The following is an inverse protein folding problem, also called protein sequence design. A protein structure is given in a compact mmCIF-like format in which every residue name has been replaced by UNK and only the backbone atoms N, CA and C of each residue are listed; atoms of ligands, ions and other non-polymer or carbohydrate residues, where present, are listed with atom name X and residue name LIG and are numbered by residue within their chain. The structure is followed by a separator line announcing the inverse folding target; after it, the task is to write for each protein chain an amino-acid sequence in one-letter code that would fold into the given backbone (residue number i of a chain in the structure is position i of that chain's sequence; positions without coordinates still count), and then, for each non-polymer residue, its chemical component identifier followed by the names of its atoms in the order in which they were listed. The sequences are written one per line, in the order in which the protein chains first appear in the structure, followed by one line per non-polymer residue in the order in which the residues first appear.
data_IF_654732859287
#
_entry.id   IF_654732859287
#
_cell.length_a   1.000
_cell.length_b   1.000
_cell.length_c   1.000
_cell.angle_alpha   90.00
_cell.angle_beta   90.00
_cell.angle_gamma   90.00
#
_symmetry.space_group_name_H-M   'P 1'
#
loop_
_entity.id
_entity.type
_entity.pdbx_description
1 polymer ?
#
# COMPACT_ATOMS: atom_id res chain seq x y z
N UNK A 1 32.42 -34.70 -3.29
CA UNK A 1 32.36 -33.38 -2.34
C UNK A 1 31.83 -32.27 -2.97
N UNK A 2 30.40 -32.23 -3.10
CA UNK A 2 29.92 -30.87 -4.13
C UNK A 2 29.76 -29.48 -2.33
N UNK A 3 30.41 -28.74 -2.88
CA UNK A 3 30.42 -26.93 -2.23
C UNK A 3 28.80 -26.84 -1.96
N UNK A 4 28.18 -27.04 -1.26
CA UNK A 4 27.40 -25.97 -0.08
C UNK A 4 27.57 -24.64 0.38
N UNK A 5 28.06 -23.91 0.00
CA UNK A 5 28.50 -22.91 0.87
C UNK A 5 28.45 -21.30 -0.01
N UNK A 6 27.36 -20.64 -0.92
CA UNK A 6 27.09 -20.01 -1.32
C UNK A 6 25.90 -18.92 -1.28
N UNK A 7 24.88 -20.03 -0.45
CA UNK A 7 23.32 -19.43 -0.35
C UNK A 7 23.16 -18.13 0.46
N UNK A 8 24.01 -18.37 1.37
CA UNK A 8 23.79 -17.50 2.87
C UNK A 8 24.13 -15.84 2.37
N UNK A 9 25.07 -15.53 1.85
CA UNK A 9 25.79 -13.93 1.40
C UNK A 9 24.79 -13.45 0.15
N UNK A 10 23.94 -14.31 -0.84
CA UNK A 10 23.17 -14.21 -1.68
C UNK A 10 22.15 -13.49 -1.49
N UNK A 11 21.13 -14.38 -0.54
CA UNK A 11 19.99 -14.01 0.16
C UNK A 11 20.05 -12.52 1.08
N UNK A 12 20.89 -12.74 1.85
CA UNK A 12 21.45 -11.23 2.65
C UNK A 12 21.14 -9.99 1.52
N UNK A 13 22.23 -9.99 0.59
CA UNK A 13 22.54 -8.95 -0.48
C UNK A 13 21.19 -8.75 -0.90
N UNK A 14 20.45 -9.85 -1.35
CA UNK A 14 19.28 -9.56 -1.74
C UNK A 14 18.38 -8.72 -1.19
N UNK A 15 18.24 -8.87 0.12
CA UNK A 15 17.49 -8.58 1.16
C UNK A 15 17.80 -6.96 1.29
N UNK A 16 18.99 -6.73 1.36
CA UNK A 16 19.83 -5.55 1.77
C UNK A 16 19.51 -5.01 0.56
N UNK A 17 19.75 -4.84 -0.60
CA UNK A 17 19.01 -4.43 -1.94
C UNK A 17 17.57 -4.07 -2.37
N UNK A 18 16.56 -5.04 -1.59
CA UNK A 18 15.18 -4.94 -1.84
C UNK A 18 15.11 -4.01 -0.39
N UNK A 19 15.19 -3.80 0.55
CA UNK A 19 15.17 -2.82 1.80
C UNK A 19 15.92 -1.26 0.98
N UNK A 20 16.69 -1.38 0.41
CA UNK A 20 17.07 -0.65 -0.26
C UNK A 20 15.91 0.14 -1.26
N UNK A 21 15.24 -0.49 -2.16
CA UNK A 21 14.64 -0.13 -3.20
C UNK A 21 13.32 0.37 -2.40
N UNK A 22 13.10 -0.43 -1.10
CA UNK A 22 11.89 -0.14 -0.05
C UNK A 22 11.80 1.52 0.24
N UNK A 23 12.75 1.60 0.26
CA UNK A 23 12.87 2.92 1.64
C UNK A 23 13.11 4.19 0.30
N UNK A 24 13.78 3.89 -0.69
CA UNK A 24 13.64 4.86 -2.57
C UNK A 24 12.58 4.76 -2.55
N UNK A 25 11.31 4.12 -2.40
CA UNK A 25 10.46 3.85 -2.76
C UNK A 25 9.88 4.98 -2.15
N UNK A 26 9.14 4.60 -0.56
CA UNK A 26 9.02 4.86 0.23
C UNK A 26 9.13 7.14 0.10
N UNK A 27 10.39 7.12 -0.20
CA UNK A 27 11.00 8.75 -0.17
C UNK A 27 9.93 9.24 -1.36
N UNK A 28 10.30 8.67 -2.73
CA UNK A 28 9.32 9.02 -3.67
C UNK A 28 7.50 8.87 -3.59
N UNK A 29 7.41 8.05 -3.21
CA UNK A 29 5.98 7.57 -2.78
C UNK A 29 5.24 9.19 -1.90
N UNK A 30 6.04 9.19 -0.83
CA UNK A 30 5.27 10.72 -0.04
C UNK A 30 5.56 11.61 -0.98
N UNK A 31 6.73 11.81 -1.47
CA UNK A 31 6.33 13.39 -2.07
C UNK A 31 5.65 13.12 -3.63
N UNK A 32 4.77 11.89 -3.71
CA UNK A 32 3.64 11.65 -5.37
C UNK A 32 2.65 12.27 -3.83
N UNK A 33 2.31 11.56 -3.09
CA UNK A 33 1.21 11.58 -2.47
C UNK A 33 1.05 12.64 -1.94
N UNK A 34 2.20 13.56 -1.15
CA UNK A 34 1.53 15.06 -0.57
C UNK A 34 0.76 15.88 -1.83
N UNK A 35 1.47 15.17 -3.26
CA UNK A 35 1.17 16.60 -4.09
C UNK A 35 -1.01 15.86 -4.69
N UNK A 36 -0.79 14.58 -4.57
CA UNK A 36 -1.93 14.05 -4.85
C UNK A 36 -2.73 14.33 -3.90
N UNK A 37 -2.53 14.50 -2.59
CA UNK A 37 -3.53 14.24 -1.28
C UNK A 37 -4.72 15.65 -1.75
N UNK A 38 -4.32 16.91 -1.91
CA UNK A 38 -5.20 18.08 -2.30
C UNK A 38 -6.24 17.37 -3.10
N UNK A 39 -5.84 17.08 -4.54
CA UNK A 39 -6.84 16.62 -5.27
C UNK A 39 -7.82 15.98 -5.13
N UNK A 40 -6.87 14.89 -4.25
CA UNK A 40 -7.87 13.23 -3.89
C UNK A 40 -8.99 13.90 -2.38
N UNK A 41 -8.66 14.70 -1.95
CA UNK A 41 -9.24 15.08 -1.05
C UNK A 41 -10.54 16.61 -1.25
N UNK A 42 -10.00 17.12 -2.63
CA UNK A 42 -10.88 17.77 -2.87
C UNK A 42 -12.47 17.37 -3.51
N UNK A 43 -12.61 16.07 -4.16
CA UNK A 43 -13.87 15.84 -4.17
C UNK A 43 -14.43 14.53 -3.17
N UNK A 44 -14.26 14.86 -1.85
CA UNK A 44 -14.57 14.37 -0.76
C UNK A 44 -15.16 15.15 -0.13
N UNK A 45 -16.48 14.80 1.13
CA UNK A 45 -16.77 15.71 1.93
C UNK A 45 -15.98 16.33 2.57
N UNK A 46 -16.11 17.54 3.51
CA UNK A 46 -15.22 18.10 4.30
C UNK A 46 -15.15 17.05 5.36
N UNK A 47 -13.91 16.93 6.17
CA UNK A 47 -13.42 16.72 6.88
C UNK A 47 -14.00 17.18 8.83
N UNK A 48 -15.02 16.30 8.97
CA UNK A 48 -15.74 16.42 10.50
C UNK A 48 -14.48 15.36 11.37
N UNK A 49 -13.20 16.10 12.27
CA UNK A 49 -12.38 15.49 13.36
C UNK A 49 -13.42 14.76 14.16
N UNK A 50 -14.58 15.11 14.91
CA UNK A 50 -15.51 14.61 15.74
C UNK A 50 -16.05 13.18 15.97
N UNK A 51 -16.67 12.93 13.74
CA UNK A 51 -17.13 11.87 13.47
C UNK A 51 -15.72 10.58 13.22
N UNK A 52 -15.19 11.52 13.09
CA UNK A 52 -13.48 10.80 12.35
C UNK A 52 -13.20 10.07 13.44
N UNK A 53 -12.85 10.85 15.03
CA UNK A 53 -12.42 9.94 15.56
C UNK A 53 -13.37 8.77 16.26
N UNK A 54 -14.50 9.09 16.03
CA UNK A 54 -15.70 8.32 16.51
C UNK A 54 -15.97 7.09 15.54
N UNK A 55 -15.48 7.02 14.58
CA UNK A 55 -15.16 6.29 13.13
C UNK A 55 -13.90 5.25 13.39
N UNK A 56 -12.73 5.88 13.94
CA UNK A 56 -11.68 5.39 14.44
C UNK A 56 -11.92 4.48 15.54
N UNK A 57 -12.11 5.03 16.98
CA UNK A 57 -12.52 4.42 17.41
C UNK A 57 -13.24 2.85 17.57
N UNK A 58 -14.22 2.98 16.54
CA UNK A 58 -15.26 1.78 16.61
C UNK A 58 -14.49 0.94 15.58
N UNK A 59 -13.98 1.06 14.29
CA UNK A 59 -12.96 0.28 13.75
C UNK A 59 -11.78 -0.51 14.72
N UNK A 60 -11.23 0.52 15.77
CA UNK A 60 -10.15 0.09 16.72
C UNK A 60 -10.95 -1.09 17.64
N UNK A 61 -12.48 -1.03 17.67
CA UNK A 61 -12.74 -2.14 18.76
C UNK A 61 -13.50 -3.05 18.27
N UNK A 62 -14.08 -2.79 16.71
CA UNK A 62 -14.82 -3.39 15.64
C UNK A 62 -14.41 -4.98 15.71
N UNK A 63 -12.70 -5.24 15.84
CA UNK A 63 -12.13 -6.26 15.39
C UNK A 63 -11.80 -7.44 16.58
N UNK A 64 -13.03 -6.84 17.75
CA UNK A 64 -13.68 -7.29 19.01
C UNK A 64 -14.91 -7.86 18.76
N UNK A 65 -15.80 -7.62 17.50
CA UNK A 65 -17.34 -7.92 17.79
C UNK A 65 -17.60 -8.46 16.61
N UNK A 66 -16.79 -8.93 15.85
CA UNK A 66 -17.20 -9.17 14.25
C UNK A 66 -18.53 -8.58 12.88
N UNK A 67 -18.68 -7.10 13.98
CA UNK A 67 -19.53 -6.31 13.31
C UNK A 67 -18.68 -5.73 11.94
N UNK A 68 -19.49 -4.96 10.90
CA UNK A 68 -18.66 -3.94 10.16
C UNK A 68 -18.69 -2.76 10.26
N UNK A 69 -17.76 -1.93 10.42
CA UNK A 69 -17.48 -0.69 10.76
C UNK A 69 -19.00 0.42 9.39
N UNK A 70 -19.47 0.92 9.78
CA UNK A 70 -19.93 1.72 9.37
C UNK A 70 -19.43 2.85 8.84
N UNK A 71 -19.38 2.97 7.27
CA UNK A 71 -18.64 4.04 6.47
C UNK A 71 -19.66 4.59 5.66
N UNK A 72 -21.08 5.13 5.92
CA UNK A 72 -22.03 5.30 5.34
C UNK A 72 -21.90 7.15 5.30
N UNK A 73 -21.40 7.84 6.60
CA UNK A 73 -21.17 9.20 6.52
C UNK A 73 -19.80 9.60 6.21
N UNK A 74 -19.85 10.41 5.51
CA UNK A 74 -18.92 11.20 3.73
C UNK A 74 -17.79 11.76 4.77
N UNK A 75 -18.22 12.83 5.83
CA UNK A 75 -17.06 13.23 6.58
C UNK A 75 -16.19 12.60 7.15
N UNK A 76 -17.06 11.57 8.26
CA UNK A 76 -15.77 10.54 9.03
C UNK A 76 -15.22 9.62 8.06
N UNK A 77 -15.56 9.08 6.53
CA UNK A 77 -14.75 8.59 5.38
C UNK A 77 -13.68 9.66 5.70
N UNK A 78 -13.74 10.74 5.04
CA UNK A 78 -12.98 11.55 4.50
C UNK A 78 -11.58 11.73 5.53
N UNK A 79 -12.17 11.63 6.71
CA UNK A 79 -10.88 11.69 8.06
C UNK A 79 -10.08 10.33 8.31
N UNK A 80 -10.67 9.58 8.11
CA UNK A 80 -10.06 8.03 7.47
C UNK A 80 -9.35 7.93 6.28
N UNK A 81 -9.35 8.52 5.12
CA UNK A 81 -8.84 8.54 3.89
C UNK A 81 -8.26 9.08 4.17
N UNK A 82 -8.01 10.65 4.57
CA UNK A 82 -6.41 11.53 5.11
C UNK A 82 -5.92 10.62 5.62
N UNK A 83 -6.03 10.17 7.26
CA UNK A 83 -5.03 9.60 8.06
C UNK A 83 -4.14 8.12 7.09
N UNK A 84 -4.79 7.31 6.73
CA UNK A 84 -4.31 6.00 6.36
C UNK A 84 -4.46 6.07 4.50
N UNK A 85 -4.38 6.32 4.06
CA UNK A 85 -4.45 6.32 2.30
C UNK A 85 -2.79 6.62 2.54
N UNK A 86 -1.43 7.39 2.98
CA UNK A 86 -0.51 7.90 2.47
C UNK A 86 0.13 5.66 2.73
N UNK A 87 -0.29 5.50 3.72
CA UNK A 87 0.45 4.41 4.54
C UNK A 87 -0.28 3.13 3.98
N UNK A 88 -1.41 2.99 3.74
CA UNK A 88 -2.35 1.45 2.82
C UNK A 88 -1.49 2.20 1.66
N UNK A 89 -1.36 2.89 0.60
CA UNK A 89 -1.20 3.33 -1.12
C UNK A 89 0.71 2.63 -0.88
N UNK A 90 1.31 2.81 -0.13
CA UNK A 90 2.94 2.93 -0.01
C UNK A 90 2.81 1.30 0.62
N UNK A 91 1.88 0.41 1.49
CA UNK A 91 2.29 -1.25 1.47
C UNK A 91 2.63 -1.49 0.05
N UNK A 92 1.26 -1.76 -1.23
CA UNK A 92 1.33 -2.24 -2.05
C UNK A 92 2.34 -1.45 -2.71
N UNK A 93 2.60 -0.64 -3.52
CA UNK A 93 4.03 0.01 -3.70
C UNK A 93 5.34 -0.81 -3.75
N UNK A 94 5.36 -1.37 -1.59
CA UNK A 94 6.49 -2.03 -1.20
C UNK A 94 6.71 -3.49 -1.98
N UNK A 95 5.18 -4.20 -1.80
CA UNK A 95 4.83 -5.73 -1.89
C UNK A 95 5.28 -5.86 -3.51
N UNK A 96 4.87 -4.66 -4.16
CA UNK A 96 5.18 -4.80 -5.69
C UNK A 96 6.78 -4.72 -6.20
N UNK A 97 7.45 -4.17 -5.26
CA UNK A 97 8.89 -3.90 -5.46
C UNK A 97 9.81 -4.92 -4.71
N UNK A 98 8.93 -6.28 -3.95
CA UNK A 98 10.18 -7.42 -3.43
C UNK A 98 10.43 -8.02 -4.73
N UNK A 99 11.82 -8.36 -5.08
CA UNK A 99 12.26 -8.83 -5.95
C UNK A 99 11.64 -10.68 -6.34
N UNK A 100 11.20 -11.60 -5.25
CA UNK A 100 10.31 -12.36 -5.91
C UNK A 100 9.22 -11.68 -6.59
N UNK A 101 8.25 -10.70 -6.44
CA UNK A 101 7.22 -10.66 -6.99
C UNK A 101 7.56 -9.88 -8.31
N UNK A 102 8.88 -9.05 -8.14
CA UNK A 102 9.64 -8.66 -9.71
C UNK A 102 10.02 -9.77 -10.70
N UNK A 103 10.44 -10.88 -10.01
CA UNK A 103 10.87 -12.35 -10.85
C UNK A 103 9.46 -13.20 -11.29
N UNK A 104 8.26 -13.23 -10.51
CA UNK A 104 6.87 -13.16 -11.11
C UNK A 104 6.19 -12.76 -12.13
N UNK A 105 7.02 -11.01 -11.82
CA UNK A 105 5.96 -10.30 -12.68
C UNK A 105 7.02 -10.38 -14.13
N UNK A 106 8.12 -10.50 -14.38
CA UNK A 106 8.89 -10.78 -15.30
C UNK A 106 8.63 -11.89 -16.09
N UNK A 107 8.75 -12.88 -15.65
CA UNK A 107 8.27 -14.22 -16.17
C UNK A 107 6.37 -14.21 -16.44
N UNK A 108 5.83 -13.55 -16.47
CA UNK A 108 4.19 -13.79 -16.64
C UNK A 108 4.14 -12.69 -17.83
N UNK A 109 4.94 -11.47 -17.89
CA UNK A 109 4.77 -10.09 -18.91
C UNK A 109 5.45 -11.42 -20.31
N UNK A 110 6.58 -12.29 -20.40
CA UNK A 110 6.78 -12.85 -21.48
C UNK A 110 5.37 -13.94 -22.09
N UNK A 111 4.40 -14.17 -20.47
CA UNK A 111 3.68 -15.07 -21.46
C UNK A 111 2.71 -14.07 -21.74
N UNK A 112 2.42 -13.15 -21.74
CA UNK A 112 0.70 -12.41 -22.24
C UNK A 112 -0.19 -12.20 -20.93
N UNK A 113 0.25 -12.96 -20.01
CA UNK A 113 -0.92 -12.89 -18.65
C UNK A 113 -1.01 -12.08 -17.59
N UNK A 114 -2.50 -11.49 -17.53
CA UNK A 114 -2.89 -10.27 -16.27
C UNK A 114 -1.82 -11.03 -14.94
N UNK A 115 -1.80 -9.50 -14.68
CA UNK A 115 -1.72 -10.21 -13.00
C UNK A 115 -2.88 -9.49 -12.43
N UNK A 116 -3.11 -10.44 -11.32
CA UNK A 116 -4.49 -9.53 -10.07
C UNK A 116 -3.86 -9.79 -9.26
N UNK A 117 -3.52 -8.01 -9.21
CA UNK A 117 -3.41 -7.96 -7.29
C UNK A 117 -4.58 -8.36 -6.33
N UNK A 118 -4.38 -9.06 -5.50
CA UNK A 118 -5.68 -8.86 -4.54
C UNK A 118 -5.22 -7.98 -3.42
N UNK A 119 -6.51 -7.22 -3.25
CA UNK A 119 -6.49 -6.13 -2.53
C UNK A 119 -5.92 -6.33 -1.50
N UNK A 120 -4.91 -5.35 -0.83
CA UNK A 120 -4.12 -5.77 0.52
C UNK A 120 -4.26 -4.93 1.55
N UNK A 121 -5.89 -4.97 1.44
CA UNK A 121 -6.91 -4.70 2.59
C UNK A 121 -7.19 -3.29 3.02
N UNK A 122 -6.80 -2.52 1.63
CA UNK A 122 -6.54 -0.80 1.49
C UNK A 122 -7.96 -0.35 1.69
N UNK A 123 -8.91 -1.31 0.78
CA UNK A 123 -10.11 -0.51 0.19
C UNK A 123 -9.27 -0.21 -1.23
N UNK A 124 -10.06 -0.43 -2.72
CA UNK A 124 -10.00 -0.32 -3.51
C UNK A 124 -9.51 1.11 -4.14
N UNK A 125 -9.29 2.06 -3.57
CA UNK A 125 -8.68 3.21 -3.65
C UNK A 125 -7.22 3.36 -3.64
N UNK A 126 -7.42 2.94 -2.23
CA UNK A 126 -5.69 3.42 -1.72
C UNK A 126 -4.67 2.45 -2.52
N UNK A 127 -5.20 0.75 -2.97
CA UNK A 127 -4.45 0.16 -4.05
C UNK A 127 -4.21 0.41 -5.44
N UNK A 128 -5.36 1.19 -5.73
CA UNK A 128 -5.32 2.22 -7.56
C UNK A 128 -3.96 2.77 -7.20
N UNK A 129 -3.97 3.82 -6.01
CA UNK A 129 -2.85 4.81 -5.98
C UNK A 129 -1.75 4.50 -5.83
N UNK A 130 -1.47 3.03 -4.63
CA UNK A 130 -0.57 2.71 -4.62
C UNK A 130 0.31 1.89 -6.29
N UNK A 131 -0.61 1.44 -6.86
CA UNK A 131 -0.18 0.69 -7.96
C UNK A 131 0.36 1.71 -9.43
N UNK A 132 -0.56 2.71 -9.49
CA UNK A 132 -0.82 4.05 -10.50
C UNK A 132 0.93 4.74 -9.72
N UNK A 133 1.22 5.23 -8.37
CA UNK A 133 2.95 5.36 -7.74
C UNK A 133 3.74 4.66 -8.28
N UNK A 134 3.57 3.43 -7.96
CA UNK A 134 4.52 2.08 -8.60
C UNK A 134 5.08 1.76 -10.12
N UNK A 135 3.66 2.13 -10.78
CA UNK A 135 4.25 2.16 -12.14
C UNK A 135 4.74 3.54 -12.69
N UNK A 136 4.83 4.69 -11.98
CA UNK A 136 6.05 6.05 -12.28
C UNK A 136 7.37 5.53 -11.41
N UNK A 137 7.58 5.01 -10.75
CA UNK A 137 8.61 4.74 -9.67
C UNK A 137 9.52 4.18 -10.84
#
# INVERSE_FOLDING_TARGET
PMSQGGGYSDQENELHAARKRALEYLKYHGQAVTRLMPVLLDRLAPEDRAKSRKLMKTLSTVVQWECSPDFSDGEARSGYIRRHLPHRSAQVGIVLSHPDIVKIQQARRIQDKELHVASIGGGPGCDAVGMILHRNF
#
